data_IF_787138889669
#
_entry.id   IF_787138889669
#
_cell.length_a   1.000
_cell.length_b   1.000
_cell.length_c   1.000
_cell.angle_alpha   90.00
_cell.angle_beta   90.00
_cell.angle_gamma   90.00
#
_symmetry.space_group_name_H-M   'P 1'
#
loop_
_entity.id
_entity.type
_entity.pdbx_description
1 polymer ?
#
# COMPACT_ATOMS: atom_id res chain seq x y z
N UNK A 1 12.22 12.09 -26.06
CA UNK A 1 12.15 11.45 -27.19
C UNK A 1 12.44 9.71 -26.65
N UNK A 2 11.66 9.06 -26.23
CA UNK A 2 11.44 7.77 -25.62
C UNK A 2 12.55 6.80 -26.90
N UNK A 3 13.11 5.74 -26.27
CA UNK A 3 13.93 4.98 -27.26
C UNK A 3 12.94 4.28 -28.12
N UNK A 4 13.11 3.78 -29.12
CA UNK A 4 12.03 3.27 -30.16
C UNK A 4 12.11 1.49 -29.48
N UNK A 5 12.92 1.05 -28.96
CA UNK A 5 12.43 -0.15 -27.68
C UNK A 5 11.94 -0.05 -27.27
N UNK A 6 12.08 1.20 -26.47
CA UNK A 6 10.99 1.74 -24.94
C UNK A 6 9.76 1.81 -25.01
N UNK A 7 9.69 2.63 -26.22
CA UNK A 7 8.23 2.40 -27.03
C UNK A 7 7.01 1.44 -27.12
N UNK A 8 7.86 0.33 -28.14
CA UNK A 8 7.24 -1.21 -28.34
C UNK A 8 7.03 -1.45 -26.57
N UNK A 9 7.87 -1.99 -25.95
CA UNK A 9 7.77 -2.35 -24.04
C UNK A 9 6.17 -1.64 -24.39
N UNK A 10 6.32 -0.55 -24.28
CA UNK A 10 5.26 0.19 -23.19
C UNK A 10 4.07 -0.23 -23.86
N UNK A 11 4.19 0.25 -25.25
CA UNK A 11 2.54 -0.56 -25.75
C UNK A 11 1.91 -2.30 -25.63
N UNK A 12 3.35 -3.10 -25.14
CA UNK A 12 2.90 -3.78 -24.48
C UNK A 12 2.64 -4.21 -22.66
N UNK A 13 3.11 -3.69 -22.32
CA UNK A 13 2.80 -2.85 -20.56
C UNK A 13 1.46 -2.78 -20.53
N UNK A 14 1.17 -1.36 -21.36
CA UNK A 14 -0.49 -0.87 -20.87
C UNK A 14 -1.18 -1.91 -20.78
N UNK A 15 -1.68 -2.84 -21.55
CA UNK A 15 -3.00 -3.87 -21.73
C UNK A 15 -2.48 -4.32 -20.04
N UNK A 16 -1.48 -4.60 -19.58
CA UNK A 16 -1.55 -5.31 -18.75
C UNK A 16 -2.17 -5.16 -17.76
N UNK A 17 -2.48 -3.90 -17.14
CA UNK A 17 -3.04 -3.20 -16.28
C UNK A 17 -4.62 -2.20 -16.86
N UNK A 18 -4.95 -2.62 -17.55
CA UNK A 18 -6.39 -2.34 -18.26
C UNK A 18 -7.35 -3.82 -17.63
N UNK A 19 -8.21 -2.73 -17.00
CA UNK A 19 -9.49 -3.93 -16.59
C UNK A 19 -9.03 -4.77 -15.65
N UNK A 20 -7.40 -4.41 -14.67
CA UNK A 20 -6.99 -5.45 -13.90
C UNK A 20 -7.84 -6.65 -12.75
N UNK A 21 -9.27 -5.69 -12.24
CA UNK A 21 -10.29 -6.57 -11.94
C UNK A 21 -10.54 -7.31 -12.34
N UNK A 22 -10.72 -7.21 -13.39
CA UNK A 22 -12.04 -8.69 -14.32
C UNK A 22 -10.72 -9.40 -15.05
N UNK A 23 -10.95 -11.01 -14.90
CA UNK A 23 -10.02 -12.46 -15.04
C UNK A 23 -9.86 -11.73 -16.90
N UNK A 24 -8.52 -12.59 -16.85
CA UNK A 24 -8.22 -12.38 -18.67
C UNK A 24 -8.65 -13.45 -19.36
N UNK A 25 -9.45 -14.58 -18.84
CA UNK A 25 -10.24 -15.92 -19.09
C UNK A 25 -11.12 -15.55 -20.15
N UNK A 26 -11.56 -14.11 -19.54
CA UNK A 26 -13.12 -13.35 -19.65
C UNK A 26 -12.79 -12.37 -21.36
N UNK A 27 -11.48 -12.43 -21.86
CA UNK A 27 -10.85 -11.67 -22.54
C UNK A 27 -10.23 -11.87 -24.08
N UNK A 28 -9.74 -13.30 -23.28
CA UNK A 28 -8.42 -14.15 -24.32
C UNK A 28 -9.08 -15.55 -24.82
N UNK A 29 -9.89 -16.10 -23.95
CA UNK A 29 -10.34 -17.65 -23.97
C UNK A 29 -9.35 -18.57 -23.90
N UNK A 30 -7.60 -18.21 -23.40
CA UNK A 30 -6.65 -19.09 -24.13
C UNK A 30 -6.70 -19.93 -22.21
N UNK A 31 -6.83 -21.53 -22.54
CA UNK A 31 -5.98 -22.22 -21.63
C UNK A 31 -4.02 -22.19 -21.91
N UNK A 32 -3.94 -21.26 -20.62
CA UNK A 32 -2.39 -21.45 -20.72
C UNK A 32 -1.99 -22.73 -19.55
N UNK A 33 -1.40 -23.72 -20.20
CA UNK A 33 -0.14 -24.29 -18.89
C UNK A 33 0.13 -23.22 -18.33
N UNK A 34 0.52 -23.66 -16.94
CA UNK A 34 0.92 -22.57 -16.08
C UNK A 34 2.04 -22.79 -15.92
N UNK A 35 3.28 -22.27 -16.31
CA UNK A 35 4.61 -22.46 -15.98
C UNK A 35 4.82 -22.76 -14.38
N UNK A 36 5.75 -23.51 -14.20
CA UNK A 36 6.39 -24.01 -13.18
C UNK A 36 6.36 -23.19 -12.09
N UNK A 37 7.03 -22.39 -12.82
CA UNK A 37 7.96 -20.66 -11.91
C UNK A 37 6.25 -19.99 -10.62
N UNK A 38 5.51 -20.07 -10.96
CA UNK A 38 4.44 -19.97 -10.27
C UNK A 38 3.35 -20.46 -9.50
N UNK A 39 4.12 -21.83 -9.79
CA UNK A 39 3.65 -22.54 -8.59
C UNK A 39 3.44 -22.11 -7.19
N UNK A 40 2.54 -22.48 -6.54
CA UNK A 40 2.47 -21.82 -5.22
C UNK A 40 1.77 -20.23 -4.70
N UNK A 41 1.50 -19.75 -6.01
CA UNK A 41 0.93 -18.22 -5.90
C UNK A 41 -0.48 -18.80 -6.06
N UNK A 42 -1.68 -17.62 -5.90
CA UNK A 42 -3.28 -17.75 -5.93
C UNK A 42 -3.49 -18.03 -4.45
N UNK A 43 -2.65 -18.13 -3.39
CA UNK A 43 -3.50 -18.27 -2.02
C UNK A 43 -4.00 -17.38 -1.67
N UNK A 44 -3.66 -15.81 -1.66
CA UNK A 44 -5.22 -14.84 -1.33
C UNK A 44 -6.33 -14.78 -2.11
N UNK A 45 -6.35 -15.35 -3.41
CA UNK A 45 -7.30 -15.22 -4.10
C UNK A 45 -7.58 -14.34 -5.06
N UNK A 46 -8.46 -13.82 -5.89
CA UNK A 46 -9.33 -13.06 -6.35
C UNK A 46 -10.35 -12.68 -5.74
N UNK A 47 -10.77 -11.44 -5.99
CA UNK A 47 -12.01 -10.44 -5.35
C UNK A 47 -11.98 -10.58 -3.82
N UNK A 48 -10.22 -10.58 -3.04
CA UNK A 48 -10.33 -9.65 -1.48
C UNK A 48 -9.22 -8.80 -1.90
N UNK A 49 -8.95 -7.61 -0.52
CA UNK A 49 -8.08 -6.54 -0.65
C UNK A 49 -6.96 -6.71 -0.33
N UNK A 50 -6.09 -6.62 -1.04
CA UNK A 50 -4.74 -6.69 -1.28
C UNK A 50 -4.02 -5.78 -0.17
N UNK A 51 -2.97 -6.00 0.75
CA UNK A 51 -2.36 -5.05 1.13
C UNK A 51 -1.50 -5.05 1.85
N UNK A 52 -0.39 -4.23 1.48
CA UNK A 52 1.39 -4.40 1.37
C UNK A 52 1.79 -4.34 3.22
N UNK A 53 0.91 -4.20 3.99
CA UNK A 53 1.10 -4.13 5.68
C UNK A 53 1.02 -5.61 6.49
N UNK A 54 0.09 -6.71 5.68
CA UNK A 54 -0.23 -7.76 6.06
C UNK A 54 0.82 -8.36 5.31
N UNK A 55 1.68 -9.35 6.32
CA UNK A 55 2.72 -10.61 6.19
C UNK A 55 2.54 -11.82 5.39
N UNK A 56 1.35 -11.90 5.44
CA UNK A 56 0.83 -13.03 4.45
C UNK A 56 0.73 -12.67 3.00
N UNK A 57 -0.24 -11.70 3.10
CA UNK A 57 -0.60 -11.16 1.53
C UNK A 57 0.92 -10.68 0.71
N UNK A 58 2.19 -10.01 1.52
CA UNK A 58 3.34 -9.75 0.89
C UNK A 58 4.19 -10.69 0.44
N UNK A 59 4.29 -11.95 1.37
CA UNK A 59 5.11 -13.12 0.96
C UNK A 59 4.54 -13.67 -0.07
N UNK A 60 3.29 -14.22 -0.60
CA UNK A 60 3.16 -13.71 -1.74
C UNK A 60 2.97 -12.98 -2.81
N UNK A 61 3.25 -11.54 -2.58
CA UNK A 61 3.17 -10.81 -3.57
C UNK A 61 5.12 -10.53 -3.60
N UNK A 62 6.10 -10.82 -2.87
CA UNK A 62 7.63 -10.80 -3.20
C UNK A 62 7.52 -12.46 -3.83
N UNK A 63 7.21 -13.46 -3.85
CA UNK A 63 7.19 -14.55 -4.83
C UNK A 63 6.98 -14.28 -6.20
N UNK A 64 5.68 -13.68 -6.50
CA UNK A 64 5.53 -13.12 -7.59
C UNK A 64 6.63 -12.12 -8.49
N UNK A 65 6.82 -11.12 -7.01
CA UNK A 65 8.00 -10.25 -7.76
C UNK A 65 9.19 -10.96 -7.87
N UNK A 66 9.95 -11.68 -7.17
CA UNK A 66 10.88 -12.98 -7.51
C UNK A 66 10.62 -13.16 -8.94
N UNK A 67 9.82 -14.17 -9.02
CA UNK A 67 9.86 -14.73 -10.24
C UNK A 67 9.59 -13.55 -11.69
N UNK A 68 9.32 -12.45 -11.41
CA UNK A 68 9.20 -11.74 -12.58
C UNK A 68 10.09 -10.66 -12.83
N UNK A 69 11.32 -10.88 -11.82
CA UNK A 69 12.45 -10.36 -11.72
C UNK A 69 13.61 -11.50 -12.36
N UNK A 70 13.40 -12.76 -11.52
CA UNK A 70 14.05 -13.43 -12.74
C UNK A 70 14.02 -14.09 -14.42
N UNK A 71 12.72 -13.77 -14.81
CA UNK A 71 12.66 -13.66 -16.20
C UNK A 71 13.55 -13.53 -16.75
N UNK A 72 14.32 -14.32 -18.22
CA UNK A 72 15.41 -13.92 -18.52
C UNK A 72 15.53 -12.71 -19.77
N UNK A 73 13.74 -12.63 -20.17
CA UNK A 73 13.83 -11.93 -21.49
C UNK A 73 12.18 -11.21 -21.02
N UNK A 74 12.51 -9.79 -21.59
CA UNK A 74 11.23 -9.12 -21.48
C UNK A 74 9.77 -9.75 -22.26
N UNK A 75 9.88 -10.60 -23.05
CA UNK A 75 8.79 -11.34 -23.49
C UNK A 75 8.61 -12.77 -22.62
N UNK A 76 9.02 -13.21 -22.03
CA UNK A 76 9.29 -14.13 -20.84
C UNK A 76 8.26 -13.46 -19.61
N UNK A 77 8.61 -12.31 -19.56
CA UNK A 77 8.50 -11.56 -18.73
C UNK A 77 6.80 -11.43 -18.60
N UNK A 78 6.36 -11.01 -20.05
CA UNK A 78 5.14 -10.87 -20.55
C UNK A 78 4.07 -12.07 -20.58
N UNK A 79 5.00 -12.40 -20.66
CA UNK A 79 4.34 -13.90 -20.83
C UNK A 79 3.47 -14.47 -19.28
N UNK A 80 4.76 -14.27 -18.57
CA UNK A 80 4.56 -15.00 -17.29
C UNK A 80 3.22 -13.65 -16.40
N UNK A 81 3.36 -12.27 -17.19
CA UNK A 81 2.41 -11.65 -16.40
C UNK A 81 0.72 -11.89 -16.86
N UNK A 82 0.78 -12.40 -18.22
CA UNK A 82 -0.53 -12.93 -18.56
C UNK A 82 -1.08 -13.86 -18.11
N UNK A 83 0.13 -15.23 -17.43
CA UNK A 83 -0.41 -16.00 -16.42
C UNK A 83 -0.89 -15.91 -15.40
N UNK A 84 0.11 -14.90 -14.61
CA UNK A 84 -0.31 -14.83 -13.34
C UNK A 84 -1.68 -13.95 -13.03
N UNK A 85 -2.20 -12.99 -14.37
CA UNK A 85 -3.23 -12.28 -14.11
C UNK A 85 -4.16 -12.88 -13.61
N UNK A 86 -4.31 -14.37 -14.30
CA UNK A 86 -5.48 -15.02 -13.74
C UNK A 86 -6.30 -15.45 -12.98
N UNK A 87 -5.08 -15.80 -11.98
CA UNK A 87 -5.61 -16.40 -10.79
C UNK A 87 -4.87 -15.65 -9.51
N UNK A 88 -3.74 -15.01 -9.72
CA UNK A 88 -3.37 -14.24 -8.57
C UNK A 88 -4.92 -12.78 -8.62
N UNK A 89 -4.55 -12.46 -7.04
CA UNK A 89 -5.02 -11.25 -6.56
C UNK A 89 -4.97 -10.03 -7.34
N UNK A 90 -5.96 -9.35 -7.31
CA UNK A 90 -5.78 -8.29 -8.59
C UNK A 90 -4.70 -6.91 -8.11
N UNK A 91 -4.95 -6.72 -6.60
CA UNK A 91 -4.34 -6.09 -6.18
C UNK A 91 -2.85 -6.10 -6.09
N UNK A 92 -2.26 -7.75 -5.37
CA UNK A 92 -1.48 -7.99 -5.79
C UNK A 92 -0.63 -7.71 -7.17
N UNK A 93 -1.38 -8.49 -8.54
CA UNK A 93 -0.66 -8.12 -9.43
C UNK A 93 -0.34 -7.14 -9.63
N UNK A 94 -1.37 -5.89 -9.69
CA UNK A 94 -0.43 -4.53 -10.18
C UNK A 94 0.97 -4.36 -9.29
N UNK A 95 0.57 -4.61 -7.98
CA UNK A 95 1.79 -4.19 -6.96
C UNK A 95 2.98 -4.84 -7.59
N UNK A 96 2.95 -6.23 -8.10
CA UNK A 96 4.14 -7.14 -7.91
C UNK A 96 4.92 -7.00 -9.87
N UNK A 97 3.84 -6.35 -10.64
CA UNK A 97 3.83 -6.12 -12.13
C UNK A 97 4.67 -4.66 -11.70
N UNK A 98 4.19 -3.66 -11.07
CA UNK A 98 4.78 -2.52 -11.13
C UNK A 98 5.80 -2.16 -10.46
N UNK A 99 6.31 -3.00 -9.54
CA UNK A 99 8.31 -3.59 -8.90
C UNK A 99 8.55 -4.05 -10.06
N UNK A 100 8.42 -5.20 -10.99
CA UNK A 100 8.98 -6.00 -11.95
C UNK A 100 8.95 -4.43 -12.85
N UNK A 101 8.45 -3.83 -13.25
CA UNK A 101 8.75 -2.71 -14.70
C UNK A 101 9.80 -1.73 -14.11
N UNK A 102 9.55 -1.58 -12.58
CA UNK A 102 10.79 -0.35 -11.89
C UNK A 102 12.16 -1.01 -11.80
N UNK A 103 12.05 -2.56 -11.53
CA UNK A 103 13.56 -2.38 -11.26
C UNK A 103 14.28 -3.34 -11.97
N UNK A 104 13.55 -4.02 -13.34
CA UNK A 104 13.82 -5.02 -14.51
C UNK A 104 14.74 -3.96 -15.35
N UNK A 105 16.11 -3.71 -15.45
CA UNK A 105 17.08 -3.38 -16.80
C UNK A 105 16.67 -3.38 -17.92
N UNK A 106 15.48 -4.18 -18.40
CA UNK A 106 15.47 -4.18 -19.64
C UNK A 106 13.77 -3.38 -19.71
N UNK A 107 13.35 -2.96 -19.08
CA UNK A 107 11.84 -2.21 -18.68
C UNK A 107 12.38 -0.88 -18.42
N UNK A 108 13.50 -0.42 -18.09
CA UNK A 108 14.39 1.43 -18.63
C UNK A 108 13.31 1.98 -19.07
N UNK A 109 12.95 3.25 -19.31
CA UNK A 109 12.40 4.06 -19.82
C UNK A 109 10.80 3.78 -19.95
N UNK A 110 10.40 2.56 -19.54
CA UNK A 110 8.69 2.31 -19.29
C UNK A 110 8.29 3.25 -18.56
N UNK A 111 6.71 3.41 -18.46
CA UNK A 111 6.49 4.34 -17.59
C UNK A 111 4.96 3.14 -17.29
N UNK A 112 4.92 3.32 -15.55
CA UNK A 112 3.59 3.30 -15.14
C UNK A 112 2.36 3.49 -15.66
N UNK A 113 1.21 3.25 -15.68
CA UNK A 113 -0.21 4.07 -15.87
C UNK A 113 -0.26 4.56 -14.73
N UNK A 114 -0.80 5.33 -14.46
CA UNK A 114 -1.33 6.28 -13.54
C UNK A 114 -1.93 5.22 -12.59
N UNK A 115 -1.41 5.13 -11.11
CA UNK A 115 -2.24 4.28 -10.47
C UNK A 115 -4.31 4.78 -10.19
N UNK A 116 -4.33 5.83 -10.20
CA UNK A 116 -5.61 6.21 -10.23
C UNK A 116 -6.51 5.84 -11.06
N UNK A 117 -5.69 5.68 -12.29
CA UNK A 117 -6.79 5.37 -13.83
C UNK A 117 -6.78 3.76 -14.02
N UNK A 118 -5.88 3.24 -13.28
CA UNK A 118 -5.67 1.39 -13.13
C UNK A 118 -7.20 1.50 -11.80
N UNK A 119 -6.78 1.49 -10.90
CA UNK A 119 -7.90 1.67 -9.37
C UNK A 119 -9.08 2.97 -9.31
N UNK A 120 -9.65 3.90 -9.96
CA UNK A 120 -10.32 4.88 -9.53
C UNK A 120 -11.06 4.59 -8.43
N UNK A 121 -11.55 3.37 -8.31
CA UNK A 121 -12.25 3.08 -6.93
C UNK A 121 -11.54 3.47 -5.29
N UNK A 122 -10.61 3.75 -5.44
CA UNK A 122 -9.64 4.18 -4.58
C UNK A 122 -9.13 5.44 -4.16
N UNK A 123 -9.46 6.63 -5.17
CA UNK A 123 -9.40 7.41 -5.59
C UNK A 123 -10.70 8.36 -5.31
N UNK A 124 -12.09 8.07 -6.18
CA UNK A 124 -13.29 8.64 -6.35
C UNK A 124 -13.97 7.97 -5.17
N UNK A 125 -14.66 9.45 -4.77
CA UNK A 125 -15.80 8.35 -3.97
C UNK A 125 -17.10 7.86 -4.52
N UNK A 126 -18.02 6.83 -3.61
CA UNK A 126 -18.73 5.97 -4.54
C UNK A 126 -19.99 6.43 -5.67
N UNK A 127 -19.81 7.61 -4.71
CA UNK A 127 -21.45 8.39 -5.28
C UNK A 127 -21.30 8.69 -6.67
N UNK A 128 -19.47 9.36 -6.73
CA UNK A 128 -19.57 10.28 -8.38
C UNK A 128 -18.87 8.62 -8.75
N UNK A 129 -18.66 7.29 -8.60
CA UNK A 129 -18.70 6.29 -9.68
C UNK A 129 -20.43 5.77 -9.90
N UNK A 130 -20.95 5.98 -9.01
CA UNK A 130 -22.16 5.18 -9.56
C UNK A 130 -22.97 6.39 -9.99
N UNK A 131 -22.60 7.48 -10.36
CA UNK A 131 -23.32 8.85 -11.21
C UNK A 131 -23.12 8.74 -12.44
N UNK A 132 -21.43 8.61 -12.49
CA UNK A 132 -20.43 8.11 -13.68
C UNK A 132 -21.35 7.10 -14.73
N UNK A 133 -21.43 5.78 -13.60
CA UNK A 133 -22.20 4.98 -14.18
C UNK A 133 -23.53 5.01 -14.67
N UNK A 134 -24.17 5.76 -13.85
CA UNK A 134 -25.85 5.92 -14.54
C UNK A 134 -25.82 6.89 -15.77
N UNK A 135 -25.07 7.68 -15.85
CA UNK A 135 -25.17 9.19 -16.99
C UNK A 135 -24.37 7.62 -18.24
N UNK A 136 -23.58 7.09 -17.96
CA UNK A 136 -22.88 6.36 -18.96
C UNK A 136 -24.23 5.35 -20.11
N UNK A 137 -25.09 4.80 -18.52
CA UNK A 137 -26.06 3.46 -19.02
C UNK A 137 -27.29 4.34 -20.12
N UNK A 138 -27.07 5.93 -19.57
CA UNK A 138 -28.13 6.72 -20.10
C UNK A 138 -28.33 7.03 -21.41
N UNK A 139 -26.86 7.17 -21.87
CA UNK A 139 -26.17 7.48 -23.08
C UNK A 139 -25.40 6.68 -23.41
N UNK A 140 -26.00 5.10 -24.04
CA UNK A 140 -25.07 3.93 -24.64
C UNK A 140 -24.59 4.34 -26.09
N UNK A 141 -24.89 5.10 -26.81
CA UNK A 141 -24.35 5.77 -27.76
C UNK A 141 -23.54 6.85 -27.90
N UNK A 142 -23.48 7.23 -26.59
CA UNK A 142 -22.60 8.95 -26.48
C UNK A 142 -21.45 8.35 -26.88
N UNK A 143 -20.92 8.92 -28.17
CA UNK A 143 -19.28 8.37 -28.28
C UNK A 143 -18.23 9.47 -27.33
N UNK A 144 -18.72 10.67 -27.22
CA UNK A 144 -17.64 11.55 -26.44
C UNK A 144 -17.73 11.34 -24.48
N UNK A 145 -17.01 12.11 -24.40
CA UNK A 145 -16.49 11.57 -22.79
C UNK A 145 -17.35 11.93 -21.86
N UNK A 146 -17.51 11.47 -20.86
CA UNK A 146 -18.41 11.75 -19.73
C UNK A 146 -17.68 12.18 -18.56
N UNK A 147 -17.98 13.38 -18.32
CA UNK A 147 -17.36 14.30 -17.41
C UNK A 147 -18.14 14.55 -16.25
N UNK A 148 -18.22 14.51 -15.27
CA UNK A 148 -18.75 14.31 -13.59
C UNK A 148 -18.27 14.88 -12.30
N UNK A 149 -18.56 15.60 -12.35
CA UNK A 149 -18.59 16.77 -11.09
C UNK A 149 -18.27 15.37 -9.74
N UNK A 150 -17.21 15.50 -8.87
CA UNK A 150 -16.64 14.73 -7.60
C UNK A 150 -17.41 15.22 -6.65
N UNK A 151 -18.08 14.08 -6.06
CA UNK A 151 -18.93 14.90 -4.79
C UNK A 151 -17.88 14.42 -3.60
N UNK A 152 -18.52 15.88 -3.11
CA UNK A 152 -17.94 15.42 -1.57
C UNK A 152 -17.82 15.14 -0.22
N UNK A 153 -16.86 14.30 0.75
CA UNK A 153 -16.90 13.31 1.35
C UNK A 153 -17.22 13.76 2.36
N UNK A 154 -17.68 15.09 3.10
CA UNK A 154 -17.67 15.41 4.55
C UNK A 154 -18.26 16.99 4.69
N UNK A 155 -18.47 17.22 5.95
CA UNK A 155 -19.34 18.38 5.90
C UNK A 155 -18.30 19.13 7.11
N UNK A 156 -18.66 20.11 7.26
CA UNK A 156 -17.92 21.30 8.08
C UNK A 156 -18.06 21.50 9.57
N UNK A 157 -18.73 20.14 9.91
CA UNK A 157 -19.40 19.89 11.56
C UNK A 157 -17.41 19.50 12.16
N UNK A 158 -17.12 18.80 11.44
CA UNK A 158 -16.00 18.05 11.51
C UNK A 158 -14.92 19.17 11.19
N UNK A 159 -14.21 19.89 11.82
CA UNK A 159 -13.03 21.20 11.21
C UNK A 159 -12.01 19.96 10.52
N UNK A 160 -11.57 18.95 10.41
CA UNK A 160 -11.04 17.95 9.65
C UNK A 160 -11.26 18.31 8.57
N UNK A 161 -12.51 17.91 8.00
CA UNK A 161 -13.03 17.94 6.90
C UNK A 161 -12.02 19.47 6.13
N UNK A 162 -11.81 20.20 6.45
CA UNK A 162 -11.09 21.76 6.00
C UNK A 162 -9.85 21.00 5.28
N UNK A 163 -9.66 19.61 5.98
CA UNK A 163 -8.09 19.42 4.77
C UNK A 163 -8.66 18.68 4.06
N UNK A 164 -9.34 18.10 4.08
CA UNK A 164 -10.06 17.10 2.88
C UNK A 164 -9.20 17.52 1.32
N UNK A 165 -9.16 18.67 0.72
CA UNK A 165 -8.36 18.84 -0.22
C UNK A 165 -6.70 18.19 -0.19
N UNK A 166 -6.11 18.26 0.57
CA UNK A 166 -4.81 17.43 0.95
C UNK A 166 -4.77 16.45 1.12
N UNK A 167 -5.57 15.69 1.99
CA UNK A 167 -6.03 14.54 2.65
C UNK A 167 -6.35 13.16 1.14
N UNK A 168 -7.17 13.72 0.51
CA UNK A 168 -7.66 13.48 -0.77
C UNK A 168 -7.43 13.58 -1.76
N UNK A 169 -6.25 14.29 -2.19
CA UNK A 169 -5.63 14.34 -3.33
C UNK A 169 -4.80 13.14 -4.05
N UNK A 170 -5.48 13.18 -5.12
CA UNK A 170 -5.15 12.36 -6.02
C UNK A 170 -3.53 12.02 -6.10
N UNK A 171 -2.21 13.12 -6.11
CA UNK A 171 -1.12 13.37 -6.08
C UNK A 171 -0.86 12.75 -5.17
N UNK A 172 -1.14 13.23 -4.11
CA UNK A 172 -0.41 12.75 -2.97
C UNK A 172 -0.60 11.28 -2.22
N UNK A 173 -1.99 10.90 -2.70
CA UNK A 173 -2.01 9.18 -2.51
C UNK A 173 -1.66 8.20 -3.41
N UNK A 174 -1.46 8.79 -4.70
CA UNK A 174 -0.33 8.39 -5.73
C UNK A 174 1.15 8.27 -5.40
N UNK A 175 1.45 9.97 -4.89
CA UNK A 175 2.94 9.54 -4.53
C UNK A 175 3.03 8.77 -3.31
N UNK A 176 2.47 7.95 -2.31
CA UNK A 176 2.43 7.01 -1.22
C UNK A 176 2.56 5.61 -1.83
N UNK A 177 1.56 5.55 -2.90
CA UNK A 177 1.60 4.50 -3.33
C UNK A 177 2.91 3.96 -4.21
N UNK A 178 4.01 4.96 -4.82
CA UNK A 178 4.72 4.84 -5.97
C UNK A 178 5.74 4.64 -5.04
N UNK A 179 5.96 5.49 -3.65
CA UNK A 179 7.19 5.31 -2.64
C UNK A 179 7.11 3.93 -2.37
N UNK A 180 6.06 3.11 -1.90
CA UNK A 180 6.06 1.50 -1.70
C UNK A 180 6.56 0.74 -2.66
N UNK A 181 5.94 1.33 -4.07
CA UNK A 181 7.09 0.20 -5.45
C UNK A 181 8.37 0.45 -5.63
N UNK A 182 8.51 1.83 -5.21
CA UNK A 182 10.16 2.11 -5.36
C UNK A 182 11.01 1.11 -4.54
N UNK A 183 10.72 1.53 -3.06
CA UNK A 183 11.62 1.01 -1.73
C UNK A 183 10.36 -0.42 -1.08
N UNK A 184 10.09 -1.52 -1.69
CA UNK A 184 9.65 -2.45 -0.94
C UNK A 184 9.68 -2.78 0.25
N UNK A 185 9.04 -3.27 1.25
CA UNK A 185 9.15 -3.89 2.63
C UNK A 185 10.13 -4.89 2.72
N UNK A 186 9.61 -5.91 1.66
CA UNK A 186 9.94 -7.24 1.07
C UNK A 186 11.21 -7.29 0.22
N UNK A 187 12.49 -5.73 -0.23
CA UNK A 187 13.15 -6.02 -1.10
C UNK A 187 14.33 -6.80 -0.55
N UNK A 188 14.89 -7.86 -1.63
CA UNK A 188 15.63 -8.54 -1.12
C UNK A 188 17.22 -8.91 -1.80
N UNK A 189 17.93 -7.69 -0.92
CA UNK A 189 19.01 -7.48 -2.18
C UNK A 189 20.18 -8.22 -3.02
N UNK A 190 19.86 -9.50 -1.74
CA UNK A 190 21.13 -10.92 -2.30
C UNK A 190 20.37 -10.97 -3.66
N UNK A 191 19.11 -11.60 -3.73
CA UNK A 191 18.62 -12.08 -4.79
C UNK A 191 18.69 -11.23 -6.01
N UNK A 192 18.34 -9.79 -5.68
CA UNK A 192 18.10 -9.05 -6.73
C UNK A 192 19.26 -8.30 -6.97
N UNK A 193 20.31 -8.04 -6.47
CA UNK A 193 21.34 -8.07 -6.96
C UNK A 193 21.75 -6.31 -6.74
N UNK A 194 20.80 -5.66 -6.46
CA UNK A 194 20.57 -4.30 -6.25
C UNK A 194 20.31 -3.99 -5.09
N UNK A 195 21.27 -3.63 -3.81
CA UNK A 195 20.80 -3.10 -3.11
C UNK A 195 20.68 -1.59 -2.73
N UNK A 196 19.38 -1.19 -1.87
CA UNK A 196 19.10 0.06 -1.78
C UNK A 196 19.61 0.95 -0.47
N UNK A 197 20.52 1.87 -1.06
CA UNK A 197 21.33 3.14 -0.02
C UNK A 197 20.17 3.14 0.64
N UNK A 198 20.32 3.30 2.00
CA UNK A 198 19.66 4.29 3.06
C UNK A 198 18.44 3.94 3.00
N UNK A 199 17.68 2.74 2.94
CA UNK A 199 16.43 2.49 2.86
C UNK A 199 15.83 2.98 3.86
N UNK A 200 15.80 2.03 5.23
CA UNK A 200 15.38 2.18 6.30
C UNK A 200 15.59 4.19 6.64
N UNK A 201 16.71 4.87 6.35
CA UNK A 201 16.59 6.17 6.55
C UNK A 201 15.63 7.25 5.68
N UNK A 202 15.27 6.56 4.28
CA UNK A 202 14.48 7.20 3.58
C UNK A 202 13.34 6.99 3.83
N UNK A 203 12.82 5.69 4.33
CA UNK A 203 11.38 5.44 5.04
C UNK A 203 10.96 6.63 5.98
N UNK A 204 12.38 6.79 7.44
CA UNK A 204 12.03 7.83 8.03
C UNK A 204 11.82 9.04 7.61
N UNK A 205 12.78 9.44 6.55
CA UNK A 205 12.70 10.53 5.95
C UNK A 205 11.35 11.08 5.50
N UNK A 206 10.81 9.86 4.52
CA UNK A 206 9.55 10.48 3.91
C UNK A 206 7.99 10.40 4.76
N UNK A 207 7.97 9.72 5.45
CA UNK A 207 7.08 9.51 6.51
C UNK A 207 7.05 11.15 7.38
N UNK A 208 7.93 11.54 7.71
CA UNK A 208 8.76 12.58 8.42
C UNK A 208 8.18 14.01 7.59
N UNK A 209 8.51 14.03 6.51
CA UNK A 209 8.47 15.13 5.77
C UNK A 209 6.85 15.32 5.27
N UNK A 210 6.08 13.92 5.14
CA UNK A 210 4.80 14.29 4.70
C UNK A 210 3.80 14.59 5.95
N UNK A 211 4.07 14.17 7.25
CA UNK A 211 3.69 14.41 8.60
C UNK A 211 3.92 16.20 8.62
N UNK A 212 5.30 16.95 8.33
CA UNK A 212 5.75 17.97 8.19
C UNK A 212 4.68 18.67 7.91
N UNK A 213 4.33 18.48 6.15
CA UNK A 213 3.49 19.00 5.48
C UNK A 213 2.46 19.07 5.90
N UNK A 214 1.65 18.18 6.74
CA UNK A 214 0.36 17.91 6.64
C UNK A 214 0.27 18.82 7.35
N UNK A 215 1.23 18.62 8.68
CA UNK A 215 1.18 20.42 9.75
C UNK A 215 1.43 21.96 9.49
N UNK A 216 2.03 21.40 8.12
CA UNK A 216 1.48 22.74 7.28
C UNK A 216 -0.14 23.25 6.93
N UNK A 217 -0.46 22.05 6.37
CA UNK A 217 -2.08 22.88 5.70
C UNK A 217 -3.26 22.86 7.15
N UNK A 218 -2.57 22.20 8.02
CA UNK A 218 -2.95 22.11 9.42
C UNK A 218 -3.23 23.81 9.96
N UNK A 219 -2.08 24.16 10.18
CA UNK A 219 -1.69 25.86 10.54
C UNK A 219 -2.36 26.48 9.51
N UNK A 220 -2.20 26.68 8.42
CA UNK A 220 -2.67 27.26 7.32
C UNK A 220 -4.26 27.27 7.17
N UNK A 221 -4.62 26.09 7.52
CA UNK A 221 -6.56 26.46 8.29
C UNK A 221 -6.51 26.71 9.29
N UNK A 222 -5.74 27.08 10.23
CA UNK A 222 -5.77 27.34 11.76
C UNK A 222 -5.96 26.35 13.03
N UNK A 223 -5.71 25.39 12.59
CA UNK A 223 -5.74 24.26 13.57
C UNK A 223 -4.44 24.00 13.95
N UNK A 224 -4.37 23.27 15.14
CA UNK A 224 -2.92 23.01 15.73
C UNK A 224 -2.22 21.86 15.21
N UNK A 225 -1.37 21.90 15.23
CA UNK A 225 -0.33 20.44 14.76
C UNK A 225 -0.53 19.03 15.37
N UNK A 226 -0.80 17.92 14.55
CA UNK A 226 -1.20 16.77 14.91
C UNK A 226 -0.31 16.52 16.23
N UNK A 227 -1.46 16.02 17.25
CA UNK A 227 -0.44 14.89 18.45
C UNK A 227 -0.31 13.66 17.99
N UNK A 228 0.74 12.86 18.31
CA UNK A 228 1.34 11.76 17.88
C UNK A 228 0.18 10.78 18.46
N UNK A 229 -0.10 9.85 18.35
CA UNK A 229 -0.53 7.91 18.82
C UNK A 229 0.40 7.64 19.69
N UNK A 230 0.58 8.28 21.00
CA UNK A 230 1.28 7.38 22.01
C UNK A 230 0.77 6.46 22.80
N UNK A 231 -0.91 6.46 22.98
CA UNK A 231 -0.96 5.55 24.35
C UNK A 231 -2.06 4.37 23.69
N UNK A 232 -2.46 3.46 23.29
CA UNK A 232 -2.53 2.77 22.75
C UNK A 232 -4.13 2.25 23.37
N UNK A 233 -4.40 2.86 24.49
CA UNK A 233 -5.54 2.93 24.91
C UNK A 233 -6.55 4.23 25.06
N UNK A 234 -6.10 5.10 24.11
CA UNK A 234 -6.90 6.03 23.73
C UNK A 234 -7.95 5.49 22.61
N UNK A 235 -9.57 7.06 22.70
CA UNK A 235 -10.33 6.66 21.86
C UNK A 235 -9.39 7.80 20.27
N UNK A 236 -9.95 6.76 19.48
CA UNK A 236 -9.65 7.20 18.47
C UNK A 236 -10.59 8.01 17.61
N UNK A 237 -10.41 9.06 16.78
CA UNK A 237 -11.52 9.68 15.86
C UNK A 237 -12.35 8.94 14.78
N UNK A 238 -13.30 10.20 14.61
CA UNK A 238 -14.09 9.07 13.46
C UNK A 238 -13.70 9.72 11.84
N UNK A 239 -13.91 8.48 11.31
CA UNK A 239 -13.57 8.95 9.83
C UNK A 239 -14.32 7.68 8.74
N UNK A 240 -15.02 8.11 7.87
CA UNK A 240 -15.70 7.20 7.02
C UNK A 240 -14.87 8.28 5.53
N UNK A 241 -14.52 6.99 4.78
CA UNK A 241 -13.57 8.17 3.47
C UNK A 241 -14.84 7.35 2.27
N UNK A 242 -16.21 7.18 2.18
CA UNK A 242 -16.94 7.26 1.11
C UNK A 242 -16.50 6.39 -0.01
N UNK A 243 -15.01 5.49 -0.17
CA UNK A 243 -14.83 4.44 -0.99
C UNK A 243 -15.65 2.93 -1.06
N UNK A 244 -15.69 2.66 -2.13
CA UNK A 244 -15.72 1.41 -2.00
C UNK A 244 -15.19 0.82 -3.03
N UNK A 245 -15.13 -1.13 -2.77
CA UNK A 245 -13.89 -1.46 -4.05
C UNK A 245 -14.86 -2.31 -4.93
N UNK A 246 -14.04 -2.04 -6.23
CA UNK A 246 -15.01 -2.85 -7.20
C UNK A 246 -14.63 -4.40 -7.78
N UNK A 247 -13.91 -4.63 -6.50
CA UNK A 247 -13.74 -6.03 -6.75
C UNK A 247 -14.81 -6.88 -6.06
N UNK A 248 -14.99 -6.20 -4.60
CA UNK A 248 -15.94 -7.16 -3.92
C UNK A 248 -17.62 -6.80 -4.04
N UNK A 249 -17.31 -4.73 -4.57
CA UNK A 249 -18.98 -4.67 -4.17
C UNK A 249 -18.77 -3.87 -2.27
N UNK A 250 -17.94 -4.03 -1.57
CA UNK A 250 -18.06 -3.61 0.30
C UNK A 250 -17.11 -2.42 -0.07
N UNK A 251 -18.06 -1.23 0.89
CA UNK A 251 -17.13 -0.48 1.18
C UNK A 251 -15.60 -0.55 1.92
N UNK A 252 -15.18 0.31 1.99
CA UNK A 252 -13.90 -0.01 2.97
C UNK A 252 -14.48 0.63 4.47
N UNK A 253 -14.39 -0.16 5.38
CA UNK A 253 -14.90 -0.16 6.68
C UNK A 253 -14.70 1.39 7.12
N UNK A 254 -15.67 1.68 7.26
CA UNK A 254 -15.91 3.45 8.61
C UNK A 254 -15.30 3.10 9.80
N UNK A 255 -14.42 4.08 10.46
CA UNK A 255 -14.60 4.14 11.90
C UNK A 255 -15.29 4.88 12.78
N UNK A 256 -16.54 4.90 13.29
CA UNK A 256 -16.91 5.81 14.26
C UNK A 256 -15.82 6.52 15.61
N UNK A 257 -16.20 7.45 16.04
CA UNK A 257 -15.57 8.16 16.82
C UNK A 257 -15.50 7.29 18.37
N UNK A 258 -14.62 7.46 19.05
CA UNK A 258 -14.28 6.61 20.52
C UNK A 258 -14.20 5.63 20.45
N UNK A 259 -14.12 4.46 19.29
CA UNK A 259 -13.61 3.53 19.04
C UNK A 259 -12.24 3.20 19.89
N UNK A 260 -11.58 2.17 20.34
CA UNK A 260 -9.86 2.14 20.70
C UNK A 260 -9.72 1.19 20.00
N UNK A 261 -8.22 0.70 20.15
CA UNK A 261 -7.66 -0.50 19.36
C UNK A 261 -7.66 -1.56 20.15
N UNK A 262 -8.03 -2.90 19.10
CA UNK A 262 -8.00 -4.09 19.71
C UNK A 262 -7.12 -5.27 19.41
N UNK A 263 -6.95 -6.15 19.75
CA UNK A 263 -6.29 -7.45 19.24
C UNK A 263 -7.38 -7.77 17.72
N UNK A 264 -6.07 -8.57 17.30
CA UNK A 264 -6.99 -9.11 16.13
C UNK A 264 -6.22 -10.67 15.92
N UNK A 265 -6.27 -11.61 15.11
CA UNK A 265 -6.06 -13.08 14.81
C UNK A 265 -4.67 -12.05 14.45
N UNK A 266 -3.53 -12.76 14.97
CA UNK A 266 -1.77 -12.88 14.83
C UNK A 266 -1.38 -11.66 15.62
N UNK A 267 -1.59 -10.86 15.88
CA UNK A 267 -1.34 -9.90 16.97
C UNK A 267 -2.05 -9.24 17.85
N UNK A 268 -1.72 -9.03 19.14
CA UNK A 268 -2.19 -8.06 20.48
C UNK A 268 -1.73 -6.86 20.19
N UNK A 269 -2.46 -6.00 21.00
CA UNK A 269 -2.22 -4.32 21.24
C UNK A 269 -0.95 -4.40 22.19
N UNK A 270 -0.85 -5.70 23.14
CA UNK A 270 0.21 -5.46 24.14
C UNK A 270 1.57 -6.08 23.48
N UNK A 271 1.62 -6.73 21.94
CA UNK A 271 2.53 -7.20 21.07
C UNK A 271 3.15 -5.45 20.73
N UNK A 272 2.43 -4.43 19.98
CA UNK A 272 2.73 -3.30 19.48
C UNK A 272 3.57 -2.23 20.86
N UNK A 273 2.95 -2.57 22.13
CA UNK A 273 3.31 -1.83 23.28
C UNK A 273 4.78 -2.85 23.34
N UNK A 274 5.21 -3.83 23.25
CA UNK A 274 6.10 -4.86 23.44
C UNK A 274 7.34 -4.83 22.34
N UNK A 275 6.92 -4.30 21.34
CA UNK A 275 8.09 -3.81 20.24
C UNK A 275 8.41 -2.45 20.50
N UNK A 276 7.05 -1.59 20.81
CA UNK A 276 7.44 -0.14 20.84
C UNK A 276 8.64 0.13 22.49
N UNK A 277 8.72 -0.52 23.31
CA UNK A 277 8.97 -0.57 24.26
C UNK A 277 11.32 -0.88 23.92
N UNK A 278 10.93 -2.15 23.35
CA UNK A 278 12.06 -3.07 22.68
C UNK A 278 12.95 -1.84 22.02
N UNK A 279 12.47 -0.83 21.24
CA UNK A 279 13.36 0.07 19.96
C UNK A 279 13.64 0.95 21.14
N UNK A 280 12.69 1.59 21.90
CA UNK A 280 12.93 2.42 22.34
C UNK A 280 14.40 2.02 23.86
N UNK A 281 14.44 0.50 24.19
CA UNK A 281 15.31 0.23 24.90
C UNK A 281 16.78 -0.41 23.97
N UNK A 282 16.63 -0.54 23.03
CA UNK A 282 17.82 -0.57 21.72
C UNK A 282 18.17 0.80 21.60
N UNK A 283 17.32 2.13 21.42
CA UNK A 283 18.10 3.29 21.38
C UNK A 283 18.71 3.33 22.83
N UNK A 284 17.87 3.79 23.97
CA UNK A 284 18.99 4.22 25.16
C UNK A 284 20.04 3.31 25.36
N UNK A 285 20.35 2.42 25.01
CA UNK A 285 21.18 1.12 25.33
C UNK A 285 22.26 1.75 23.61
N UNK A 286 22.31 2.27 22.84
CA UNK A 286 23.06 2.42 21.86
C UNK A 286 23.34 1.39 20.93
N UNK A 287 22.79 0.37 20.95
CA UNK A 287 22.81 -0.35 20.24
C UNK A 287 21.61 -1.48 19.95
N UNK A 288 21.67 -2.47 18.67
CA UNK A 288 20.34 -3.48 18.58
C UNK A 288 20.97 -4.61 18.31
N UNK A 289 19.73 -6.10 18.83
CA UNK A 289 20.26 -7.25 19.04
C UNK A 289 20.16 -7.96 17.80
N UNK A 290 20.79 -8.50 17.13
CA UNK A 290 20.38 -9.70 15.81
C UNK A 290 19.70 -10.79 16.23
N UNK A 291 19.48 -11.87 15.16
CA UNK A 291 19.18 -13.32 15.47
C UNK A 291 20.28 -13.83 15.93
N UNK A 292 21.05 -13.86 15.65
CA UNK A 292 22.39 -14.04 16.22
C UNK A 292 22.96 -13.90 17.80
N UNK A 293 22.27 -12.93 18.44
CA UNK A 293 22.42 -12.59 19.40
C UNK A 293 23.74 -11.27 19.32
N UNK A 294 23.96 -11.16 17.98
CA UNK A 294 25.03 -10.05 18.01
C UNK A 294 24.55 -8.64 17.88
N UNK A 295 25.46 -7.55 18.77
CA UNK A 295 25.03 -6.23 19.06
C UNK A 295 25.61 -4.91 17.77
N UNK A 296 24.52 -4.72 17.03
CA UNK A 296 24.94 -3.90 15.99
C UNK A 296 25.00 -2.55 16.71
N UNK A 297 25.81 -1.25 17.21
CA UNK A 297 25.76 -0.48 17.47
C UNK A 297 25.39 0.41 16.58
N UNK A 298 24.57 1.65 17.17
CA UNK A 298 23.67 2.74 16.70
C UNK A 298 24.63 3.64 16.78
N UNK A 299 25.33 4.22 15.82
CA UNK A 299 26.01 4.88 14.96
C UNK A 299 25.61 5.96 14.36
N UNK A 300 26.52 7.38 14.20
CA UNK A 300 25.56 8.35 13.84
C UNK A 300 25.45 8.35 11.94
N UNK A 301 25.74 7.58 11.72
CA UNK A 301 25.61 7.23 10.00
C UNK A 301 24.78 6.30 9.63
N UNK A 302 24.59 4.99 10.01
CA UNK A 302 24.00 3.85 9.81
C UNK A 302 22.39 3.51 11.02
N UNK A 303 22.81 4.52 12.45
CA UNK A 303 21.97 4.16 13.51
C UNK A 303 20.32 4.12 12.70
N UNK A 304 19.82 5.45 12.28
CA UNK A 304 18.80 5.69 11.40
C UNK A 304 18.94 5.07 10.55
N UNK A 305 19.48 3.91 9.41
CA UNK A 305 19.20 3.22 9.01
C UNK A 305 18.65 1.97 9.48
N UNK A 306 19.48 1.60 10.56
CA UNK A 306 18.73 0.26 11.24
C UNK A 306 17.68 0.39 12.02
N UNK A 307 17.33 1.65 12.32
CA UNK A 307 16.10 1.96 13.03
C UNK A 307 15.03 2.01 12.23
N UNK A 308 14.84 2.50 10.97
CA UNK A 308 14.05 2.47 10.22
C UNK A 308 13.60 1.24 9.42
N UNK A 309 14.77 0.41 9.08
CA UNK A 309 14.72 -1.47 8.64
C UNK A 309 13.55 -1.72 9.90
N UNK A 310 13.88 -1.35 11.35
CA UNK A 310 13.48 -1.69 12.26
C UNK A 310 11.96 -1.58 12.52
N UNK A 311 11.63 -0.66 12.01
CA UNK A 311 10.18 0.37 12.46
C UNK A 311 9.84 -0.34 11.37
N UNK A 312 9.81 -0.13 10.81
CA UNK A 312 8.79 -0.59 9.03
C UNK A 312 8.66 -2.17 9.19
N UNK A 313 10.09 -2.70 9.81
CA UNK A 313 10.28 -4.23 9.36
C UNK A 313 10.55 -4.38 8.12
N UNK A 314 11.63 -4.16 7.37
CA UNK A 314 12.00 -4.76 6.07
C UNK A 314 12.58 -5.78 6.05
N UNK A 315 12.96 -6.42 4.82
CA UNK A 315 14.06 -7.53 4.88
C UNK A 315 14.94 -7.69 5.64
N UNK A 316 15.68 -5.95 6.12
CA UNK A 316 17.26 -5.66 6.16
C UNK A 316 16.85 -5.40 7.82
N UNK A 317 15.71 -5.99 8.51
CA UNK A 317 15.49 -5.77 10.20
C UNK A 317 16.40 -6.45 10.70
N UNK A 318 17.17 -6.56 11.40
CA UNK A 318 17.93 -7.16 11.72
C UNK A 318 17.81 -8.54 12.80
N UNK A 319 16.48 -8.38 13.82
CA UNK A 319 15.59 -9.42 14.30
C UNK A 319 13.85 -9.02 14.35
N UNK A 320 13.63 -9.45 12.83
CA UNK A 320 11.65 -9.14 13.10
C UNK A 320 11.23 -10.28 14.33
N UNK A 321 11.33 -11.11 14.94
CA UNK A 321 10.76 -11.97 15.62
C UNK A 321 11.24 -11.32 16.80
N UNK A 322 11.55 -10.44 17.22
CA UNK A 322 12.69 -9.47 18.75
C UNK A 322 11.28 -8.29 18.28
N UNK A 323 12.09 -7.35 17.51
CA UNK A 323 11.33 -6.11 17.78
C UNK A 323 10.29 -5.98 17.14
N UNK A 324 9.70 -7.18 16.35
CA UNK A 324 7.99 -7.16 15.69
C UNK A 324 8.00 -6.27 14.05
N UNK A 325 6.99 -5.74 13.97
CA UNK A 325 6.40 -4.91 12.77
C UNK A 325 5.62 -4.08 13.37
N UNK A 326 5.75 -2.95 14.24
CA UNK A 326 5.31 -1.59 14.49
C UNK A 326 4.49 -1.14 13.53
N UNK A 327 5.52 -0.40 12.52
CA UNK A 327 4.57 0.44 11.45
C UNK A 327 3.20 -0.29 11.07
N UNK A 328 3.51 -1.48 10.24
CA UNK A 328 2.64 -2.29 9.58
C UNK A 328 1.47 -2.84 10.56
N UNK A 329 1.97 -3.13 11.68
CA UNK A 329 0.71 -3.72 12.58
C UNK A 329 -0.17 -2.77 13.20
N UNK A 330 0.52 -1.51 12.85
CA UNK A 330 -0.49 -0.36 13.33
C UNK A 330 -1.33 -0.03 11.79
N UNK A 331 -1.11 -0.11 11.24
CA UNK A 331 -2.13 0.13 10.01
C UNK A 331 -3.07 -0.38 9.68
N UNK A 332 -2.21 -2.10 10.17
CA UNK A 332 -3.63 -3.38 9.79
C UNK A 332 -4.46 -3.46 11.35
N UNK A 333 -4.32 -3.19 11.92
CA UNK A 333 -4.84 -2.92 13.66
C UNK A 333 -5.99 -1.31 13.27
N UNK A 334 -5.93 -0.73 12.70
CA UNK A 334 -6.54 0.30 12.55
C UNK A 334 -7.41 0.33 11.42
N UNK A 335 -7.04 -0.64 10.50
CA UNK A 335 -7.88 -0.68 9.29
C UNK A 335 -9.51 -1.78 9.45
N UNK A 336 -8.45 -2.63 11.10
CA UNK A 336 -9.32 -3.97 10.93
C UNK A 336 -10.61 -3.33 12.46
N UNK A 337 -10.83 -2.05 13.14
CA UNK A 337 -11.17 -1.83 14.27
C UNK A 337 -12.45 -2.42 14.27
N UNK A 338 -13.32 -2.08 12.94
CA UNK A 338 -14.68 -2.43 13.27
C UNK A 338 -14.91 -3.80 13.07
N UNK A 339 -14.08 -4.96 12.72
CA UNK A 339 -13.88 -6.26 12.58
C UNK A 339 -12.82 -7.11 13.10
N UNK A 340 -12.38 -6.49 14.16
CA UNK A 340 -11.12 -7.10 14.75
C UNK A 340 -11.02 -8.94 14.62
N UNK A 341 -12.02 -9.92 14.78
CA UNK A 341 -12.57 -10.63 14.92
C UNK A 341 -12.67 -11.15 13.49
N UNK A 342 -12.86 -10.74 12.40
CA UNK A 342 -13.65 -11.22 11.11
C UNK A 342 -14.60 -11.59 11.01
N UNK A 343 -15.69 -11.92 11.99
CA UNK A 343 -16.86 -12.08 12.06
C UNK A 343 -17.68 -11.69 11.00
N UNK A 344 -17.87 -10.81 10.74
CA UNK A 344 -18.56 -9.85 9.91
C UNK A 344 -18.33 -9.73 8.61
N UNK A 345 -17.12 -10.42 8.39
CA UNK A 345 -16.26 -10.42 7.13
C UNK A 345 -16.63 -9.06 5.75
N UNK A 346 -16.27 -7.87 6.94
CA UNK A 346 -16.61 -6.44 6.67
C UNK A 346 -14.70 -6.46 5.74
N UNK A 347 -14.86 -5.54 4.77
CA UNK A 347 -13.27 -4.69 4.20
C UNK A 347 -12.99 -4.37 5.03
N UNK A 348 -11.40 -4.22 5.07
CA UNK A 348 -10.83 -3.38 5.98
C UNK A 348 -10.89 -1.76 5.69
N UNK A 349 -10.69 -0.82 6.50
CA UNK A 349 -10.79 0.51 6.07
C UNK A 349 -9.28 0.68 5.89
N UNK A 350 -9.52 2.05 5.18
CA UNK A 350 -8.29 2.47 4.15
C UNK A 350 -7.03 2.35 4.89
N UNK A 351 -6.39 2.41 5.67
CA UNK A 351 -5.31 2.63 7.09
C UNK A 351 -4.91 0.96 6.14
N UNK A 352 -5.42 -0.05 5.59
CA UNK A 352 -4.75 -1.29 4.89
C UNK A 352 -4.33 -1.14 3.67
N UNK A 353 -4.38 0.19 2.71
CA UNK A 353 -3.65 0.21 1.41
C UNK A 353 -2.89 1.71 1.10
N UNK A 354 -1.75 1.74 1.11
CA UNK A 354 -0.63 2.86 0.86
C UNK A 354 -1.51 3.87 -0.33
N UNK A 355 -2.26 3.13 -0.79
CA UNK A 355 -2.73 4.26 -2.00
C UNK A 355 -3.92 5.34 -0.97
N UNK A 356 -4.74 4.72 -0.21
CA UNK A 356 -6.13 5.35 0.70
C UNK A 356 -5.47 5.67 1.80
N UNK A 357 -4.48 5.24 2.50
CA UNK A 357 -4.04 5.78 4.13
C UNK A 357 -4.05 7.35 4.27
N UNK A 358 -3.38 7.76 3.90
CA UNK A 358 -3.44 9.28 3.58
C UNK A 358 -4.68 10.09 4.07
N UNK A 359 -5.61 9.44 3.42
CA UNK A 359 -7.17 9.58 3.98
C UNK A 359 -7.33 9.84 5.15
N UNK A 360 -6.95 8.96 5.86
CA UNK A 360 -7.88 9.06 7.19
C UNK A 360 -6.46 9.75 8.33
N UNK A 361 -7.50 11.07 8.92
CA UNK A 361 -6.71 11.19 9.96
C UNK A 361 -5.46 10.89 10.92
N UNK A 362 -5.64 9.75 11.18
CA UNK A 362 -5.10 8.46 11.95
C UNK A 362 -4.17 8.15 11.30
N UNK A 363 -3.32 8.52 10.16
CA UNK A 363 -2.45 7.89 9.73
C UNK A 363 -1.44 9.35 9.58
N UNK A 364 -1.94 10.84 10.07
CA UNK A 364 -0.73 11.65 10.83
C UNK A 364 -0.40 11.24 11.92
N UNK A 365 -1.64 10.94 12.65
CA UNK A 365 -1.59 10.65 14.60
C UNK A 365 -0.51 9.26 14.44
N UNK A 366 -0.48 8.77 13.23
CA UNK A 366 0.35 7.18 13.74
C UNK A 366 1.68 7.48 13.60
N UNK A 367 2.39 7.99 12.66
CA UNK A 367 3.21 8.48 11.68
C UNK A 367 4.07 10.06 12.62
N UNK A 368 3.57 10.77 13.31
CA UNK A 368 4.28 11.08 14.57
C UNK A 368 4.44 10.59 15.49
#
# INVERSE_FOLDING_TARGET
>A
QMPADAAEKQTRVLPLFEFSSLPTKTKFGLKVERDPKLRGLGILGRGRLFSTFRQDHIDEAERLVEVLLEAETFDEFVDLCHQARDFVNEGLYVYAVSVAILHRDDCRGVSLPPVQEVFPDKFIPVETILKAMKVSQQHPNKEDEIIVDKEDTGNIIDPEYNLAYYREDVGINAHHFHWHLVYPSTWNAVKTGKPKDRKGELFYYMHQQMCARYDCERLSNGMPRMLPFLNFDEPLEGYSAHLSTVINGQPYSSRPSGMKLRDIQGVSVQDLERWRERILDAINLGYVTDMDGRETVLDETHGIDILGDIVESSYESKNKEFYGSLHNWGHVLFANILDPDGRYQTNPGVMDDAATSLRDPIFYRWHR
#
